data_IF_418950008557
#
_entry.id   IF_418950008557
#
_cell.length_a   1.000
_cell.length_b   1.000
_cell.length_c   1.000
_cell.angle_alpha   90.00
_cell.angle_beta   90.00
_cell.angle_gamma   90.00
#
_symmetry.space_group_name_H-M   'P 1'
#
loop_
_entity.id
_entity.type
_entity.pdbx_description
1 polymer ?
#
# COMPACT_ATOMS: atom_id res chain seq x y z
N UNK A 1 34.75 -20.43 -20.82
CA UNK A 1 33.57 -19.98 -19.76
C UNK A 1 33.27 -18.60 -19.47
N UNK A 2 32.81 -17.84 -20.43
CA UNK A 2 32.46 -16.38 -19.99
C UNK A 2 31.73 -16.14 -18.80
N UNK A 3 31.65 -15.73 -18.03
CA UNK A 3 30.85 -15.34 -16.91
C UNK A 3 30.82 -13.77 -17.65
N UNK A 4 29.92 -13.72 -18.23
CA UNK A 4 29.47 -11.77 -18.44
C UNK A 4 28.82 -11.47 -16.87
N UNK A 5 29.71 -10.77 -16.01
CA UNK A 5 29.52 -10.70 -15.20
C UNK A 5 28.63 -9.35 -15.39
N UNK A 6 27.13 -9.02 -15.34
CA UNK A 6 26.46 -8.75 -15.92
C UNK A 6 26.50 -6.94 -15.45
N UNK A 7 26.41 -5.28 -15.53
CA UNK A 7 26.68 -4.45 -14.79
C UNK A 7 25.29 -3.95 -13.43
N UNK A 8 25.53 -2.95 -12.56
CA UNK A 8 24.22 -2.77 -11.86
C UNK A 8 23.15 -1.95 -12.68
N UNK A 9 23.46 -1.53 -14.14
CA UNK A 9 22.69 -1.04 -14.82
C UNK A 9 21.78 -2.05 -15.76
N UNK A 10 22.15 -2.83 -16.06
CA UNK A 10 22.08 -4.20 -17.12
C UNK A 10 21.00 -4.92 -15.69
N UNK A 11 21.37 -5.09 -14.38
CA UNK A 11 20.36 -5.68 -13.81
C UNK A 11 19.34 -5.49 -13.14
N UNK A 12 19.37 -3.37 -13.28
CA UNK A 12 18.43 -2.96 -12.54
C UNK A 12 17.49 -2.58 -13.96
N UNK A 13 18.03 -2.59 -15.05
CA UNK A 13 16.82 -2.41 -16.43
C UNK A 13 16.42 -3.99 -16.36
N UNK A 14 16.43 -5.26 -16.12
CA UNK A 14 16.20 -6.35 -16.41
C UNK A 14 15.04 -6.37 -15.15
N UNK A 15 15.12 -6.08 -13.95
CA UNK A 15 14.11 -6.02 -12.95
C UNK A 15 13.04 -5.15 -13.52
N UNK A 16 13.46 -4.15 -14.14
CA UNK A 16 12.02 -3.19 -14.41
C UNK A 16 11.34 -3.61 -15.50
N UNK A 17 12.42 -4.43 -16.28
CA UNK A 17 11.48 -5.14 -17.58
C UNK A 17 10.58 -6.43 -16.55
N UNK A 18 10.93 -7.20 -15.55
CA UNK A 18 10.52 -8.65 -14.88
C UNK A 18 9.06 -7.77 -14.49
N UNK A 19 9.05 -6.49 -13.76
CA UNK A 19 8.22 -5.71 -13.29
C UNK A 19 6.91 -5.34 -14.30
N UNK A 20 7.75 -5.19 -15.35
CA UNK A 20 6.62 -4.72 -16.36
C UNK A 20 5.73 -5.70 -17.17
N UNK A 21 6.36 -6.82 -17.25
CA UNK A 21 6.02 -8.13 -17.33
C UNK A 21 4.72 -8.59 -16.69
N UNK A 22 4.94 -8.52 -15.22
CA UNK A 22 4.29 -8.90 -14.19
C UNK A 22 2.83 -8.19 -14.19
N UNK A 23 3.11 -6.78 -14.39
CA UNK A 23 1.71 -6.13 -14.85
C UNK A 23 1.02 -6.30 -15.59
N UNK A 24 1.31 -7.03 -16.82
CA UNK A 24 1.22 -7.40 -18.13
C UNK A 24 0.17 -8.35 -17.87
N UNK A 25 0.39 -9.55 -17.36
CA UNK A 25 0.08 -11.07 -16.88
C UNK A 25 -1.28 -10.33 -16.02
N UNK A 26 -1.65 -9.18 -15.19
CA UNK A 26 -2.58 -9.20 -14.43
C UNK A 26 -4.17 -9.29 -14.46
N UNK A 27 -4.32 -10.10 -14.84
CA UNK A 27 -5.67 -10.72 -15.13
C UNK A 27 -6.65 -9.12 -14.29
N UNK A 28 -6.56 -8.54 -13.44
CA UNK A 28 -7.04 -7.71 -12.20
C UNK A 28 -6.29 -6.71 -11.86
N UNK A 29 -5.80 -5.62 -12.89
CA UNK A 29 -4.90 -4.55 -12.85
C UNK A 29 -5.26 -3.27 -11.36
N UNK A 30 -6.95 -3.85 -11.06
CA UNK A 30 -6.99 -2.92 -9.85
C UNK A 30 -7.16 -3.66 -8.68
N UNK A 31 -6.54 -4.47 -8.66
CA UNK A 31 -6.11 -5.80 -7.16
C UNK A 31 -5.08 -5.33 -6.96
N UNK A 32 -3.78 -4.59 -7.24
CA UNK A 32 -2.67 -4.20 -7.52
C UNK A 32 -2.73 -2.71 -6.81
N UNK A 33 -3.73 -2.01 -6.95
CA UNK A 33 -3.56 -0.18 -7.06
C UNK A 33 -3.19 -0.08 -5.92
N UNK A 34 -2.73 -0.25 -4.47
CA UNK A 34 -1.88 -0.25 -3.43
C UNK A 34 -0.27 -0.36 -3.82
N UNK A 35 -0.44 -1.33 -4.43
CA UNK A 35 0.84 -1.57 -4.30
C UNK A 35 2.27 -1.11 -5.20
N UNK A 36 1.02 -0.40 -6.70
CA UNK A 36 1.11 0.62 -7.50
C UNK A 36 1.49 1.94 -6.40
N UNK A 37 0.41 2.14 -5.98
CA UNK A 37 0.88 3.34 -5.15
C UNK A 37 2.30 3.28 -3.69
N UNK A 38 2.60 2.27 -3.48
CA UNK A 38 3.68 1.78 -1.98
C UNK A 38 5.04 2.47 -3.51
N UNK A 39 4.86 1.63 -4.26
CA UNK A 39 6.09 1.78 -4.89
C UNK A 39 6.32 3.63 -6.39
N UNK A 40 5.16 4.04 -6.50
CA UNK A 40 5.29 5.06 -6.87
C UNK A 40 5.80 6.72 -6.14
N UNK A 41 5.29 6.17 -5.02
CA UNK A 41 5.42 6.47 -3.59
C UNK A 41 6.87 6.50 -2.70
N UNK A 42 7.93 5.71 -3.32
CA UNK A 42 9.47 5.25 -2.94
C UNK A 42 9.26 4.44 -1.48
N UNK A 43 8.14 3.82 -1.00
CA UNK A 43 8.10 3.20 0.18
C UNK A 43 8.96 2.30 -0.15
N UNK A 44 10.05 1.78 1.13
CA UNK A 44 10.85 0.37 1.45
C UNK A 44 9.84 0.09 1.84
N UNK A 45 10.59 -1.92 2.08
CA UNK A 45 10.10 -2.59 2.64
C UNK A 45 9.30 -2.53 3.92
N UNK A 46 10.59 -1.43 4.62
CA UNK A 46 9.89 -1.44 5.92
C UNK A 46 8.65 -1.09 6.14
N UNK A 47 8.31 0.09 5.53
CA UNK A 47 7.09 1.08 5.38
C UNK A 47 5.66 0.17 4.80
N UNK A 48 6.10 -0.68 3.94
CA UNK A 48 5.32 -1.75 3.31
C UNK A 48 5.08 -2.69 4.28
N UNK A 49 6.02 -3.20 5.16
CA UNK A 49 5.22 -4.00 5.87
C UNK A 49 4.43 -3.92 7.30
N UNK A 50 5.21 -2.68 7.79
CA UNK A 50 4.11 -2.00 8.68
C UNK A 50 2.99 -1.30 8.07
N UNK A 51 2.45 -0.94 6.85
CA UNK A 51 1.20 -0.52 6.48
C UNK A 51 0.47 -2.07 6.57
N UNK A 52 0.68 -2.96 5.54
CA UNK A 52 0.04 -4.16 5.84
C UNK A 52 -0.39 -4.73 7.48
N UNK A 53 0.42 -4.24 8.52
CA UNK A 53 -0.16 -4.80 9.42
C UNK A 53 -0.88 -3.82 10.19
N UNK A 54 -0.96 -2.48 9.61
CA UNK A 54 -1.85 -1.43 9.81
C UNK A 54 -3.41 -2.08 9.56
N UNK A 55 -3.06 -1.94 8.46
CA UNK A 55 -4.41 -2.49 7.55
C UNK A 55 -5.36 -3.34 8.15
N UNK A 56 -4.54 -4.74 7.96
CA UNK A 56 -4.96 -6.28 8.56
C UNK A 56 -5.69 -5.68 9.89
N UNK A 57 -4.68 -5.13 11.39
CA UNK A 57 -5.28 -4.70 12.43
C UNK A 57 -6.74 -4.14 12.14
N UNK A 58 -7.05 -2.94 11.30
CA UNK A 58 -8.24 -2.70 11.83
C UNK A 58 -9.29 -3.49 10.71
N UNK A 59 -9.09 -4.05 9.51
CA UNK A 59 -10.11 -5.15 9.16
C UNK A 59 -10.54 -6.16 10.23
N UNK A 60 -9.72 -6.54 11.23
CA UNK A 60 -9.50 -7.27 12.35
C UNK A 60 -10.64 -6.39 12.98
N UNK A 61 -10.64 -5.64 13.63
CA UNK A 61 -11.06 -4.71 14.55
C UNK A 61 -12.46 -4.47 13.93
N UNK A 62 -12.78 -4.41 12.35
CA UNK A 62 -14.15 -4.09 12.13
C UNK A 62 -15.06 -5.27 12.04
N UNK A 63 -14.13 -6.47 11.66
CA UNK A 63 -14.86 -7.87 11.95
C UNK A 63 -15.09 -8.53 13.47
N UNK A 64 -14.44 -7.58 14.43
CA UNK A 64 -14.95 -8.50 15.95
C UNK A 64 -16.02 -7.26 16.15
N UNK A 65 -16.80 -5.94 15.42
CA UNK A 65 -17.86 -5.23 16.00
C UNK A 65 -17.16 -4.42 17.52
N UNK A 66 -16.27 -4.74 17.91
CA UNK A 66 -16.25 -4.18 19.30
C UNK A 66 -15.15 -3.08 19.35
N UNK A 67 -16.04 -1.99 20.00
CA UNK A 67 -15.13 -0.61 20.08
C UNK A 67 -14.12 -0.50 18.77
N UNK A 68 -15.04 0.18 17.42
CA UNK A 68 -14.74 0.14 16.03
C UNK A 68 -13.99 1.66 16.04
N UNK A 69 -12.63 1.24 15.91
CA UNK A 69 -11.75 2.82 15.75
C UNK A 69 -12.53 3.73 14.88
N UNK A 70 -11.85 4.84 15.24
CA UNK A 70 -12.49 6.06 14.38
C UNK A 70 -11.06 6.20 12.87
N UNK A 71 -11.68 6.85 11.84
CA UNK A 71 -11.05 7.19 10.85
C UNK A 71 -9.41 7.90 11.75
N UNK A 72 -9.68 8.92 12.69
CA UNK A 72 -8.59 9.34 13.37
C UNK A 72 -7.62 8.41 13.94
N UNK A 73 -7.79 7.27 14.08
CA UNK A 73 -7.40 6.05 15.19
C UNK A 73 -6.05 5.70 13.81
N UNK A 74 -7.04 4.74 12.83
CA UNK A 74 -6.32 4.25 11.23
C UNK A 74 -4.98 5.62 11.23
N UNK A 75 -5.65 6.49 10.82
CA UNK A 75 -5.06 7.69 10.14
C UNK A 75 -3.29 8.46 10.86
N UNK A 76 -3.80 8.19 12.18
CA UNK A 76 -2.30 8.97 13.19
C UNK A 76 -1.63 7.45 13.13
N UNK A 77 -1.60 6.48 12.96
CA UNK A 77 -1.01 5.17 12.85
C UNK A 77 -0.06 4.86 11.61
N UNK A 78 -1.43 5.24 10.22
CA UNK A 78 -0.37 5.23 9.09
C UNK A 78 0.28 6.60 8.98
N UNK A 79 0.05 7.93 9.49
CA UNK A 79 1.00 9.08 8.99
C UNK A 79 2.64 8.78 9.99
N UNK A 80 2.41 7.98 10.74
CA UNK A 80 3.44 7.54 11.63
C UNK A 80 4.52 6.77 10.64
N UNK A 81 4.24 5.82 9.98
CA UNK A 81 4.50 4.81 9.25
C UNK A 81 4.78 5.17 7.72
N UNK A 82 4.01 6.54 7.11
CA UNK A 82 4.01 6.93 6.45
C UNK A 82 5.29 8.70 6.39
N UNK A 83 5.76 8.77 7.54
CA UNK A 83 6.81 9.23 7.91
C UNK A 83 8.02 8.40 7.44
N UNK A 84 9.14 10.09 7.55
CA UNK A 84 9.18 11.01 6.72
C UNK A 84 8.73 11.59 5.48
N UNK A 85 7.70 11.06 4.50
CA UNK A 85 7.51 11.21 3.50
C UNK A 85 6.10 12.35 3.66
N UNK A 86 6.85 13.68 3.91
CA UNK A 86 5.76 14.91 4.43
C UNK A 86 4.94 14.75 3.47
N UNK A 87 5.15 14.67 1.99
CA UNK A 87 3.80 14.74 1.16
C UNK A 87 2.70 13.40 1.25
N UNK A 88 3.05 12.46 1.93
CA UNK A 88 1.57 11.36 1.81
C UNK A 88 1.76 11.19 3.74
N UNK A 89 2.61 11.48 4.20
CA UNK A 89 2.13 11.65 5.86
C UNK A 89 1.55 12.75 6.45
N UNK A 90 0.15 12.56 5.76
CA UNK A 90 -1.11 13.40 6.08
C UNK A 90 -2.23 12.95 5.66
N UNK A 91 -3.27 13.03 5.95
CA UNK A 91 -4.62 12.58 6.14
C UNK A 91 -5.30 12.67 4.62
N UNK A 92 -4.78 13.69 4.05
CA UNK A 92 -5.24 13.06 2.68
C UNK A 92 -4.20 12.03 1.94
N UNK A 93 -3.13 11.42 2.38
CA UNK A 93 -1.81 10.88 2.04
C UNK A 93 -2.74 9.41 2.27
N UNK A 94 -3.09 9.25 3.67
CA UNK A 94 -3.38 8.04 4.38
C UNK A 94 -5.23 7.68 2.99
N UNK A 95 -5.85 8.76 3.33
CA UNK A 95 -7.09 8.92 2.11
C UNK A 95 -6.87 7.70 1.12
N UNK A 96 -5.76 8.65 0.51
CA UNK A 96 -5.37 7.66 -1.01
C UNK A 96 -4.60 6.49 -0.45
N UNK A 97 -4.04 6.31 0.14
CA UNK A 97 -3.79 4.64 0.75
C UNK A 97 -4.68 3.79 0.55
N UNK A 98 -6.06 4.67 1.48
CA UNK A 98 -7.09 3.47 1.81
C UNK A 98 -7.80 3.40 0.61
N UNK A 99 -8.09 4.34 0.18
CA UNK A 99 -8.69 4.19 -1.55
C UNK A 99 -8.01 3.09 -2.15
N UNK A 100 -6.98 3.12 -2.53
CA UNK A 100 -6.25 1.73 -2.75
C UNK A 100 -6.47 0.52 -2.60
N UNK A 101 -6.13 0.47 -0.95
CA UNK A 101 -5.71 -0.59 -0.17
C UNK A 101 -7.71 -1.32 -0.56
N UNK A 102 -8.89 -0.69 -0.43
CA UNK A 102 -10.30 -0.99 -0.61
C UNK A 102 -10.49 -1.76 -1.92
N UNK A 103 -9.61 -1.46 -3.05
CA UNK A 103 -9.29 -2.48 -4.34
C UNK A 103 -9.10 -3.99 -4.25
N UNK A 104 -8.44 -4.35 -3.07
CA UNK A 104 -8.07 -5.44 -2.91
C UNK A 104 -9.01 -6.24 -1.94
N UNK A 105 -9.22 -7.59 -1.94
CA UNK A 105 -10.18 -8.19 -1.67
C UNK A 105 -10.03 -8.14 -0.10
N UNK A 106 -8.45 -8.52 0.36
CA UNK A 106 -8.18 -8.62 2.06
C UNK A 106 -8.63 -7.77 2.68
N UNK A 107 -8.83 -6.13 1.73
CA UNK A 107 -8.89 -4.79 2.74
C UNK A 107 -10.20 -4.18 2.60
N UNK A 108 -11.22 -4.66 1.87
CA UNK A 108 -12.55 -4.26 1.36
C UNK A 108 -13.13 -3.50 2.32
N UNK A 109 -13.28 -4.62 3.63
CA UNK A 109 -14.15 -4.17 5.07
C UNK A 109 -13.39 -2.45 5.31
N UNK A 110 -12.36 -1.87 4.27
CA UNK A 110 -11.62 -0.78 5.05
C UNK A 110 -12.60 0.24 4.55
N UNK A 111 -13.22 0.17 3.48
CA UNK A 111 -14.10 1.00 2.93
C UNK A 111 -15.18 1.99 3.74
N UNK A 112 -15.48 1.32 4.90
CA UNK A 112 -16.16 1.56 6.29
C UNK A 112 -15.55 3.05 6.31
N UNK A 113 -14.29 3.14 6.56
CA UNK A 113 -13.30 4.54 7.27
C UNK A 113 -13.63 5.75 6.11
N UNK A 114 -14.09 5.41 4.29
CA UNK A 114 -14.10 5.67 3.50
C UNK A 114 -15.46 6.67 3.76
N UNK A 115 -16.45 5.82 3.79
CA UNK A 115 -17.82 6.48 3.80
C UNK A 115 -18.29 7.11 4.88
N UNK A 116 -17.42 7.04 6.24
CA UNK A 116 -18.20 7.73 7.30
C UNK A 116 -16.70 9.38 7.62
N UNK A 117 -15.90 9.16 6.47
CA UNK A 117 -15.18 10.67 7.09
C UNK A 117 -16.08 11.89 5.87
N UNK A 118 -17.26 11.69 5.67
CA UNK A 118 -17.47 12.40 4.58
C UNK A 118 -19.23 13.31 5.44
N UNK A 119 -19.02 13.02 6.54
CA UNK A 119 -19.94 13.66 7.85
C UNK A 119 -18.53 14.92 8.97
#
# INVERSE_FOLDING_TARGET
MIILTESLEEKVQRLELYVSLLRQITLEPEQYRLWDWIIANGLNEKQFNEIKNVLKKYVMSLKQETNIPTFDDISTELIQVLSPNEYIANPRGVFQLLRNAVKMAPYQSLQYYLNHTQE
#
